data_IF_182861947276
#
_entry.id   IF_182861947276
#
_cell.length_a   1.000
_cell.length_b   1.000
_cell.length_c   1.000
_cell.angle_alpha   90.00
_cell.angle_beta   90.00
_cell.angle_gamma   90.00
#
_symmetry.space_group_name_H-M   'P 1'
#
loop_
_entity.id
_entity.type
_entity.pdbx_description
1 polymer ?
#
# COMPACT_ATOMS: atom_id res chain seq x y z
N UNK A 1 -32.32 16.44 17.90
CA UNK A 1 -32.42 14.98 17.59
C UNK A 1 -31.32 14.89 16.24
N UNK A 2 -30.38 14.08 16.48
CA UNK A 2 -29.61 13.80 15.35
C UNK A 2 -29.77 13.02 14.64
N UNK A 3 -31.04 12.96 13.63
CA UNK A 3 -31.79 12.59 12.36
C UNK A 3 -31.07 11.64 11.39
N UNK A 4 -30.67 10.48 11.91
CA UNK A 4 -29.64 9.47 10.51
C UNK A 4 -30.35 9.17 9.01
N UNK A 5 -29.66 10.34 8.39
CA UNK A 5 -29.30 10.43 6.86
C UNK A 5 -28.39 10.01 7.38
N UNK A 6 -27.63 8.81 6.61
CA UNK A 6 -26.46 8.43 5.97
C UNK A 6 -26.74 9.20 4.86
N UNK A 7 -25.96 9.92 4.93
CA UNK A 7 -25.62 10.91 3.54
C UNK A 7 -25.32 9.99 1.99
N UNK A 8 -25.92 9.82 1.53
CA UNK A 8 -25.92 8.57 0.24
C UNK A 8 -24.75 8.66 -0.27
N UNK A 9 -24.46 9.64 -0.66
CA UNK A 9 -22.74 9.94 -0.88
C UNK A 9 -21.58 9.59 -0.15
N UNK A 10 -22.18 9.45 0.95
CA UNK A 10 -20.63 9.02 2.23
C UNK A 10 -21.00 7.49 1.84
N UNK A 11 -21.89 6.70 2.03
CA UNK A 11 -22.12 5.78 1.37
C UNK A 11 -21.31 4.82 0.14
N UNK A 12 -21.63 5.13 -0.87
CA UNK A 12 -21.45 5.40 -1.90
C UNK A 12 -19.20 5.68 -2.65
N UNK A 13 -18.75 6.61 -1.25
CA UNK A 13 -17.43 6.64 -1.71
C UNK A 13 -17.00 5.90 -1.03
N UNK A 14 -17.58 5.62 0.52
CA UNK A 14 -17.01 4.22 0.94
C UNK A 14 -16.80 3.11 0.01
N UNK A 15 -18.23 2.36 -0.31
CA UNK A 15 -17.96 1.28 -2.15
C UNK A 15 -17.04 1.84 -2.58
N UNK A 16 -17.03 2.86 -2.96
CA UNK A 16 -16.06 3.06 -4.61
C UNK A 16 -14.51 2.62 -4.11
N UNK A 17 -14.14 3.31 -2.89
CA UNK A 17 -12.95 3.40 -2.14
C UNK A 17 -12.63 1.81 -1.69
N UNK A 18 -13.82 0.71 -1.14
CA UNK A 18 -13.23 -0.67 -0.97
C UNK A 18 -13.53 -1.04 -2.20
N UNK A 19 -14.30 -1.21 -3.10
CA UNK A 19 -13.78 -1.55 -4.45
C UNK A 19 -12.67 -1.44 -4.98
N UNK A 20 -12.29 -0.56 -5.15
CA UNK A 20 -10.54 0.10 -5.72
C UNK A 20 -9.39 -0.79 -4.62
N UNK A 21 -9.83 -1.00 -3.71
CA UNK A 21 -8.84 -1.46 -3.14
C UNK A 21 -8.73 -3.18 -3.35
N UNK A 22 -9.87 -3.38 -3.38
CA UNK A 22 -10.32 -4.98 -3.63
C UNK A 22 -9.18 -5.40 -5.08
N UNK A 23 -9.63 -4.21 -6.14
CA UNK A 23 -9.09 -4.57 -7.42
C UNK A 23 -7.85 -4.75 -7.02
N UNK A 24 -7.20 -3.39 -7.15
CA UNK A 24 -5.64 -3.23 -6.63
C UNK A 24 -5.12 -4.67 -6.62
N UNK A 25 -5.96 -4.98 -4.77
CA UNK A 25 -5.05 -6.17 -4.32
C UNK A 25 -5.13 -7.70 -4.72
N UNK A 26 -6.30 -7.38 -5.49
CA UNK A 26 -6.39 -8.61 -6.83
C UNK A 26 -5.61 -8.92 -8.00
N UNK A 27 -5.08 -7.37 -8.17
CA UNK A 27 -4.07 -7.32 -9.24
C UNK A 27 -2.85 -7.65 -8.93
N UNK A 28 -2.54 -6.85 -7.51
CA UNK A 28 -1.16 -7.20 -7.45
C UNK A 28 -0.65 -8.70 -6.72
N UNK A 29 -1.62 -8.73 -6.50
CA UNK A 29 -1.67 -10.97 -5.70
C UNK A 29 -1.30 -11.71 -7.39
N UNK A 30 -2.29 -10.88 -8.02
CA UNK A 30 -2.30 -12.03 -9.91
C UNK A 30 -1.05 -12.31 -10.12
N UNK A 31 -0.29 -10.22 -10.70
CA UNK A 31 0.74 -9.96 -11.20
C UNK A 31 1.67 -10.80 -10.36
N UNK A 32 1.81 -10.43 -9.18
CA UNK A 32 3.02 -10.60 -8.06
C UNK A 32 3.03 -12.77 -8.35
N UNK A 33 2.31 -13.01 -8.12
CA UNK A 33 2.25 -14.81 -7.61
C UNK A 33 2.66 -15.13 -9.69
N UNK A 34 2.42 -14.10 -10.78
CA UNK A 34 2.57 -14.81 -12.08
C UNK A 34 4.00 -14.24 -12.75
N UNK A 35 4.92 -13.40 -12.26
CA UNK A 35 6.10 -13.28 -12.18
C UNK A 35 6.68 -13.66 -11.31
N UNK A 36 6.21 -14.02 -9.84
CA UNK A 36 7.10 -14.67 -8.47
C UNK A 36 7.29 -16.50 -9.59
N UNK A 37 6.13 -16.65 -10.39
CA UNK A 37 6.68 -18.12 -10.32
C UNK A 37 7.49 -18.14 -12.10
N UNK A 38 7.38 -17.11 -12.82
CA UNK A 38 8.07 -16.83 -14.26
C UNK A 38 9.65 -16.56 -13.44
N UNK A 39 9.64 -16.19 -12.91
CA UNK A 39 11.35 -15.99 -11.83
C UNK A 39 11.62 -17.22 -11.80
N UNK A 40 11.01 -17.83 -10.91
CA UNK A 40 11.31 -19.26 -10.02
C UNK A 40 11.50 -20.16 -11.36
N UNK A 41 10.84 -20.22 -12.73
CA UNK A 41 10.59 -21.07 -13.78
C UNK A 41 12.29 -20.87 -14.57
N UNK A 42 12.40 -19.20 -14.90
CA UNK A 42 13.62 -18.41 -15.15
C UNK A 42 15.32 -18.92 -14.79
N UNK A 43 15.03 -19.07 -13.57
CA UNK A 43 16.01 -19.42 -12.39
C UNK A 43 16.59 -20.48 -12.73
N UNK A 44 15.25 -21.38 -12.61
CA UNK A 44 15.66 -23.51 -13.06
C UNK A 44 16.33 -23.40 -14.44
N UNK A 45 16.45 -22.58 -15.28
CA UNK A 45 16.65 -22.79 -16.67
C UNK A 45 18.21 -21.57 -16.96
N UNK A 46 18.22 -20.72 -16.41
CA UNK A 46 19.46 -19.64 -16.30
C UNK A 46 19.28 -19.04 -15.57
N UNK A 47 21.00 -19.25 -15.05
CA UNK A 47 21.32 -18.77 -13.57
C UNK A 47 21.75 -17.04 -13.66
N UNK A 48 21.46 -16.46 -14.97
CA UNK A 48 22.40 -15.39 -15.15
C UNK A 48 21.34 -13.74 -15.63
N UNK A 49 20.02 -13.61 -15.22
CA UNK A 49 19.60 -12.86 -15.61
C UNK A 49 18.14 -11.80 -14.97
N UNK A 50 17.64 -12.42 -13.84
CA UNK A 50 16.72 -11.79 -13.34
C UNK A 50 17.48 -11.11 -11.49
N UNK A 51 18.11 -10.39 -11.65
CA UNK A 51 18.42 -9.80 -10.45
C UNK A 51 17.35 -8.43 -10.41
N UNK A 52 17.63 -7.33 -11.90
CA UNK A 52 16.59 -6.10 -11.77
C UNK A 52 15.61 -6.34 -11.62
N UNK A 53 14.73 -7.26 -11.82
CA UNK A 53 13.07 -7.52 -12.16
C UNK A 53 12.71 -8.25 -10.84
N UNK A 54 13.77 -9.01 -10.08
CA UNK A 54 13.32 -9.03 -8.85
C UNK A 54 13.33 -8.20 -8.07
N UNK A 55 14.05 -6.87 -8.07
CA UNK A 55 14.17 -6.15 -7.16
C UNK A 55 13.35 -4.71 -7.20
N UNK A 56 12.23 -4.86 -8.87
CA UNK A 56 11.19 -3.98 -8.73
C UNK A 56 10.16 -5.00 -8.05
N UNK A 57 9.63 -6.31 -8.64
CA UNK A 57 8.72 -6.77 -7.81
C UNK A 57 8.98 -6.77 -6.07
N UNK A 58 10.23 -7.20 -5.83
CA UNK A 58 10.54 -6.36 -4.35
C UNK A 58 10.27 -5.57 -3.72
N UNK A 59 10.40 -3.96 -4.37
CA UNK A 59 9.90 -3.08 -4.43
C UNK A 59 7.51 -2.29 -4.44
N UNK A 60 7.82 -3.00 -5.04
CA UNK A 60 6.06 -3.34 -5.61
C UNK A 60 5.65 -3.81 -4.46
N UNK A 61 6.04 -5.12 -4.02
CA UNK A 61 5.50 -6.00 -2.64
C UNK A 61 5.30 -5.17 -1.62
N UNK A 62 6.86 -4.51 -0.98
CA UNK A 62 6.49 -3.99 0.08
C UNK A 62 6.10 -2.76 -0.26
N UNK A 63 6.10 -1.62 -1.42
CA UNK A 63 5.32 -0.59 -1.58
C UNK A 63 3.94 -0.69 -1.28
N UNK A 64 3.41 -1.90 -1.52
CA UNK A 64 2.15 -2.48 -1.23
C UNK A 64 1.22 -2.34 -0.10
N UNK A 65 2.70 -3.26 0.56
CA UNK A 65 1.94 -4.11 2.68
C UNK A 65 2.18 -2.59 3.31
N UNK A 66 3.11 -1.69 3.17
CA UNK A 66 3.58 -0.67 3.92
C UNK A 66 2.21 0.13 3.91
N UNK A 67 1.83 0.92 3.53
CA UNK A 67 0.68 1.31 2.90
C UNK A 67 -0.42 0.59 3.69
N UNK A 68 -0.95 -0.33 3.54
CA UNK A 68 -1.76 -1.40 3.96
C UNK A 68 -1.82 -1.37 5.32
N UNK A 69 -0.55 -1.91 5.97
CA UNK A 69 -0.53 -1.71 7.47
C UNK A 69 -0.33 -0.25 8.06
N UNK A 70 -0.19 0.38 7.23
CA UNK A 70 0.79 1.73 8.24
C UNK A 70 -0.84 2.90 7.80
N UNK A 71 -1.31 2.99 6.83
CA UNK A 71 -2.68 3.76 6.42
C UNK A 71 -3.55 2.91 6.46
N UNK A 72 -4.17 2.10 6.25
CA UNK A 72 -5.63 1.40 6.22
C UNK A 72 -5.99 0.74 6.96
N UNK A 73 -4.85 0.29 8.13
CA UNK A 73 -5.01 -0.56 9.67
C UNK A 73 -5.78 0.43 10.51
N UNK A 74 -5.27 1.86 10.67
CA UNK A 74 -6.03 3.32 11.34
C UNK A 74 -6.86 3.50 10.68
N UNK A 75 -7.14 3.49 9.65
CA UNK A 75 -8.56 4.36 8.56
C UNK A 75 -9.56 3.75 8.79
N UNK A 76 -9.39 2.13 8.67
CA UNK A 76 -10.14 1.04 9.61
C UNK A 76 -10.91 1.09 10.71
N UNK A 77 -10.00 1.38 11.59
CA UNK A 77 -10.52 1.30 12.61
C UNK A 77 -10.66 2.75 13.23
N UNK A 78 -10.31 4.25 12.42
CA UNK A 78 -11.52 5.37 12.83
C UNK A 78 -13.02 5.20 11.89
N UNK A 79 -12.74 4.22 10.98
CA UNK A 79 -14.29 3.81 10.33
C UNK A 79 -15.19 3.87 11.05
N UNK A 80 -14.63 2.15 11.85
CA UNK A 80 -15.30 1.89 12.99
C UNK A 80 -15.83 2.36 14.23
N UNK A 81 -14.71 3.59 14.53
CA UNK A 81 -15.02 4.49 15.80
C UNK A 81 -16.19 4.81 16.24
N UNK A 82 -17.03 5.30 15.51
CA UNK A 82 -18.52 5.61 15.36
C UNK A 82 -19.66 4.73 15.72
N UNK A 83 -19.05 3.31 15.02
CA UNK A 83 -19.85 2.45 15.97
C UNK A 83 -19.81 1.98 17.10
N UNK A 84 -18.19 2.17 17.79
CA UNK A 84 -18.02 1.34 19.22
C UNK A 84 -17.74 2.55 20.07
N UNK A 85 -18.32 3.76 19.56
CA UNK A 85 -18.44 4.77 20.24
C UNK A 85 -17.11 4.86 21.32
N UNK A 86 -15.83 4.64 20.22
CA UNK A 86 -14.37 5.13 20.74
C UNK A 86 -14.72 6.60 20.96
N UNK A 87 -14.53 7.43 21.87
CA UNK A 87 -13.74 8.99 21.90
C UNK A 87 -12.22 8.83 21.68
N UNK A 88 -12.13 8.97 20.11
CA UNK A 88 -10.58 9.30 20.20
C UNK A 88 -9.89 10.14 20.28
N UNK A 89 -10.23 11.55 20.50
CA UNK A 89 -9.52 12.14 20.55
C UNK A 89 -8.90 13.23 19.22
N UNK A 90 -7.83 13.18 19.53
CA UNK A 90 -7.24 13.68 18.77
C UNK A 90 -6.33 13.05 17.84
N UNK A 91 -6.38 10.93 17.69
CA UNK A 91 -5.94 10.61 16.74
C UNK A 91 -6.43 10.91 15.61
N UNK A 92 -7.80 11.55 14.79
CA UNK A 92 -8.42 11.51 13.76
C UNK A 92 -7.33 12.59 12.99
N UNK A 93 -6.89 13.77 13.68
CA UNK A 93 -6.34 14.64 13.43
C UNK A 93 -4.35 13.95 12.81
N UNK A 94 -3.60 13.11 13.77
CA UNK A 94 -2.70 12.51 13.45
C UNK A 94 -2.83 11.61 12.42
N UNK A 95 -4.27 10.91 12.23
CA UNK A 95 -4.36 9.60 11.36
C UNK A 95 -4.42 11.07 9.62
N UNK A 96 -5.09 11.91 9.66
CA UNK A 96 -5.21 12.92 8.96
C UNK A 96 -4.21 13.20 8.04
N UNK A 97 -2.63 13.08 9.14
CA UNK A 97 -1.89 14.05 9.10
C UNK A 97 -1.02 13.00 8.04
N UNK A 98 -0.68 12.25 9.06
CA UNK A 98 -0.02 10.89 8.06
C UNK A 98 -0.79 10.48 6.79
N UNK A 99 -1.71 10.38 6.40
CA UNK A 99 -2.62 10.16 5.29
C UNK A 99 -2.26 11.13 4.39
N UNK A 100 -1.80 12.65 4.92
CA UNK A 100 -1.08 13.64 3.66
C UNK A 100 0.03 13.55 3.53
N UNK A 101 0.50 13.01 4.53
CA UNK A 101 2.04 12.93 4.54
C UNK A 101 2.49 11.58 3.45
N UNK A 102 1.35 10.66 3.48
CA UNK A 102 1.84 9.54 3.10
C UNK A 102 2.25 9.17 1.53
N UNK A 103 2.23 10.09 0.37
CA UNK A 103 2.51 9.94 -1.05
C UNK A 103 4.36 10.33 -0.32
N UNK A 104 4.69 11.15 -0.36
CA UNK A 104 5.85 11.68 0.50
C UNK A 104 6.56 10.62 0.69
N UNK A 105 5.98 9.89 1.77
CA UNK A 105 6.75 8.55 2.45
C UNK A 105 6.94 7.12 1.37
N UNK A 106 6.07 7.20 0.68
CA UNK A 106 5.79 6.31 -0.14
C UNK A 106 6.90 6.48 -1.37
N UNK A 107 6.97 7.62 -1.73
CA UNK A 107 8.47 7.93 -2.83
C UNK A 107 9.47 7.69 -2.17
N UNK A 108 10.21 7.94 -0.54
CA UNK A 108 11.24 7.98 0.15
C UNK A 108 11.51 6.25 0.18
N UNK A 109 10.28 5.08 0.34
CA UNK A 109 10.72 4.37 1.07
C UNK A 109 11.15 3.52 -0.47
N UNK A 110 10.40 3.77 -1.80
CA UNK A 110 10.59 3.04 -2.73
C UNK A 110 12.28 3.12 -3.08
N UNK A 111 12.04 4.41 -2.64
CA UNK A 111 13.81 5.16 -3.29
C UNK A 111 14.72 4.46 -2.48
N UNK A 112 14.78 4.21 -0.97
CA UNK A 112 14.96 3.50 -0.50
C UNK A 112 15.50 2.06 -0.22
N UNK A 113 14.33 1.33 -0.67
CA UNK A 113 14.22 -0.31 -0.98
C UNK A 113 14.60 -0.58 -2.25
N UNK A 114 14.31 -0.07 -3.36
CA UNK A 114 15.27 -0.66 -4.28
C UNK A 114 16.79 -0.80 -4.36
N UNK A 115 17.37 -1.59 -3.76
CA UNK A 115 18.14 -2.13 -3.69
C UNK A 115 19.49 -1.59 -4.56
N UNK A 116 19.24 -2.06 -5.52
CA UNK A 116 19.79 -1.60 -7.46
C UNK A 116 19.97 -0.33 -6.90
N UNK A 117 18.97 0.95 -6.87
CA UNK A 117 19.58 1.97 -6.51
C UNK A 117 20.23 2.73 -5.57
N UNK A 118 20.36 2.27 -4.59
CA UNK A 118 21.41 2.51 -3.93
C UNK A 118 22.79 2.06 -4.27
N UNK A 119 23.17 0.51 -4.92
CA UNK A 119 23.78 0.54 -5.54
C UNK A 119 24.63 1.52 -6.09
N UNK A 120 23.84 1.91 -7.32
CA UNK A 120 24.03 2.86 -8.28
C UNK A 120 24.60 4.44 -8.06
N UNK A 121 23.83 4.81 -6.85
CA UNK A 121 23.64 6.06 -6.26
C UNK A 121 25.22 5.82 -5.30
N UNK A 122 25.80 4.90 -4.61
CA UNK A 122 27.13 4.90 -4.03
C UNK A 122 27.90 4.56 -5.11
N UNK A 123 27.67 4.44 -6.62
CA UNK A 123 28.48 4.56 -7.37
C UNK A 123 28.47 5.80 -8.03
N UNK A 124 27.22 7.01 -8.42
CA UNK A 124 27.53 7.83 -8.70
C UNK A 124 27.97 9.08 -7.84
N UNK A 125 28.05 8.70 -6.40
CA UNK A 125 28.77 9.18 -5.60
C UNK A 125 30.11 9.49 -4.98
#
# INVERSE_FOLDING_TARGET
ERNGHEDPRLILALLLFVSVIIISLSLAVTLGSLTYWEIRKLRSISNKRSSAEQSILDAVITQTLIPFIFVYVPYSIFLNSPYFRLSLGYLPDYSSLLTCCFPAWDAVIVIFLMTDYRTVVWRVM
#
